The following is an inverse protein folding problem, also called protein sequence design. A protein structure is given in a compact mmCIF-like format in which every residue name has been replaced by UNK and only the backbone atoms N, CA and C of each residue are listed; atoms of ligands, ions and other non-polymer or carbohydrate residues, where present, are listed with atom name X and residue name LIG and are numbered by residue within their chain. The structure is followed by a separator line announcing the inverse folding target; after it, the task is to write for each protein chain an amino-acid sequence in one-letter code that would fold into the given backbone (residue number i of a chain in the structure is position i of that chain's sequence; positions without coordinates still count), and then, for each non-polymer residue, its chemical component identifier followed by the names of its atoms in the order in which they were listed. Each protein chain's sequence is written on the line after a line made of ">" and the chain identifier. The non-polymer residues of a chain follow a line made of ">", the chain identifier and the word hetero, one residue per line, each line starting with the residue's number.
data_IF_334350483697
#
_entry.id   IF_334350483697
#
_cell.length_a   1.000
_cell.length_b   1.000
_cell.length_c   1.000
_cell.angle_alpha   90.00
_cell.angle_beta   90.00
_cell.angle_gamma   90.00
#
_symmetry.space_group_name_H-M   'P 1'
#
loop_
_entity.id
_entity.type
_entity.pdbx_description
1 polymer ?
#
# COMPACT_ATOMS: atom_id res chain seq x y z
N UNK A 1 -33.65 16.07 2.79
CA UNK A 1 -33.54 14.34 1.98
C UNK A 1 -34.75 13.90 1.81
N UNK A 2 -35.18 13.36 0.78
CA UNK A 2 -36.60 12.49 0.86
C UNK A 2 -36.16 10.95 1.68
N UNK A 3 -37.07 10.57 2.45
CA UNK A 3 -37.63 9.25 2.79
C UNK A 3 -37.44 8.22 1.97
N UNK A 4 -36.11 7.71 2.09
CA UNK A 4 -36.03 6.07 0.80
C UNK A 4 -37.45 5.33 0.94
N UNK A 5 -38.14 5.34 0.12
CA UNK A 5 -38.44 4.12 -0.57
C UNK A 5 -38.36 3.05 -1.45
N UNK A 6 -37.86 1.63 -1.11
CA UNK A 6 -37.64 0.91 -2.07
C UNK A 6 -37.96 0.62 -2.96
N UNK A 7 -39.62 0.45 -2.70
CA UNK A 7 -40.50 0.64 -3.92
C UNK A 7 -40.37 1.31 -5.00
N UNK A 8 -39.76 2.39 -4.65
CA UNK A 8 -40.07 3.37 -6.00
C UNK A 8 -38.77 4.08 -6.85
N UNK A 9 -37.46 3.22 -6.00
CA UNK A 9 -36.06 3.69 -6.36
C UNK A 9 -36.02 2.99 -8.24
N UNK A 10 -36.29 3.89 -9.11
CA UNK A 10 -35.57 3.62 -10.21
C UNK A 10 -34.35 2.25 -10.63
N UNK A 11 -35.11 0.98 -11.06
CA UNK A 11 -33.75 0.14 -10.96
C UNK A 11 -33.26 0.20 -12.64
N UNK A 12 -33.60 1.14 -13.18
CA UNK A 12 -33.35 1.67 -15.04
C UNK A 12 -32.17 2.80 -15.05
N UNK A 13 -31.97 3.31 -13.89
CA UNK A 13 -30.83 4.39 -13.93
C UNK A 13 -29.99 4.34 -12.68
N UNK A 14 -28.87 5.64 -12.83
CA UNK A 14 -28.28 5.77 -11.65
C UNK A 14 -28.62 5.93 -10.55
N UNK A 15 -28.88 5.04 -9.45
CA UNK A 15 -29.42 6.04 -7.87
C UNK A 15 -27.95 5.88 -6.57
N UNK A 16 -27.53 7.09 -6.04
CA UNK A 16 -27.10 6.83 -4.57
C UNK A 16 -27.50 7.08 -3.83
N UNK A 17 -27.55 6.14 -3.30
CA UNK A 17 -28.50 5.36 -1.45
C UNK A 17 -27.17 6.09 -0.25
N UNK A 18 -27.31 7.37 0.41
CA UNK A 18 -26.97 7.84 1.66
C UNK A 18 -27.57 7.48 2.63
N UNK A 19 -26.72 6.60 3.09
CA UNK A 19 -27.10 6.38 4.23
C UNK A 19 -26.43 5.61 5.68
N UNK A 20 -26.66 6.41 7.00
CA UNK A 20 -25.04 6.39 8.20
C UNK A 20 -25.47 4.49 8.54
N UNK A 21 -24.26 4.09 9.81
CA UNK A 21 -24.42 2.77 10.25
C UNK A 21 -25.64 2.60 10.71
N UNK A 22 -26.22 1.17 10.55
CA UNK A 22 -27.52 1.37 11.39
C UNK A 22 -28.90 1.64 10.82
N UNK A 23 -28.54 2.00 9.22
CA UNK A 23 -30.12 2.77 8.87
C UNK A 23 -31.05 1.85 8.13
N UNK A 24 -30.44 0.51 8.16
CA UNK A 24 -31.43 -0.28 6.80
C UNK A 24 -30.97 -0.82 5.66
N UNK A 25 -29.10 -0.39 5.25
CA UNK A 25 -28.80 -0.31 4.04
C UNK A 25 -29.24 -2.10 3.66
N UNK A 26 -28.26 -2.72 4.36
CA UNK A 26 -28.79 -4.32 3.81
C UNK A 26 -30.05 -4.74 3.72
N UNK A 27 -30.75 -3.81 4.44
CA UNK A 27 -32.51 -4.37 4.41
C UNK A 27 -32.56 -3.55 2.77
N UNK A 28 -32.31 -2.63 2.53
CA UNK A 28 -32.92 -1.66 1.47
C UNK A 28 -32.21 -2.64 -0.03
N UNK A 29 -30.92 -2.60 0.07
CA UNK A 29 -29.83 -3.80 -0.98
C UNK A 29 -31.08 -5.22 -1.14
N UNK A 30 -31.16 -5.83 -0.14
CA UNK A 30 -32.43 -7.11 -0.01
C UNK A 30 -33.51 -6.66 -0.69
N UNK A 31 -34.35 -5.98 -0.06
CA UNK A 31 -35.40 -5.57 -0.95
C UNK A 31 -35.44 -5.11 -2.41
N UNK A 32 -34.33 -4.06 -3.13
CA UNK A 32 -33.66 -3.61 -4.28
C UNK A 32 -33.24 -5.06 -5.19
N UNK A 33 -32.77 -6.28 -4.41
CA UNK A 33 -32.70 -7.64 -5.39
C UNK A 33 -33.79 -7.85 -5.38
N UNK A 34 -34.74 -8.78 -4.61
CA UNK A 34 -36.01 -8.64 -4.56
C UNK A 34 -37.28 -8.11 -6.10
N UNK A 35 -36.85 -7.00 -5.72
CA UNK A 35 -37.46 -6.37 -6.83
C UNK A 35 -36.73 -6.27 -8.36
N UNK A 36 -35.65 -6.51 -8.87
CA UNK A 36 -34.87 -7.36 -9.89
C UNK A 36 -35.17 -8.59 -10.24
N UNK A 37 -35.18 -9.68 -9.45
CA UNK A 37 -35.53 -10.83 -9.53
C UNK A 37 -37.37 -11.00 -9.50
N UNK A 38 -37.90 -10.17 -9.16
CA UNK A 38 -39.64 -10.62 -9.39
C UNK A 38 -40.05 -9.46 -10.68
N UNK A 39 -39.16 -8.41 -10.77
CA UNK A 39 -39.46 -7.22 -12.02
C UNK A 39 -40.82 -6.71 -11.18
N UNK A 40 -40.68 -6.11 -9.96
CA UNK A 40 -41.64 -5.64 -9.36
C UNK A 40 -41.76 -4.59 -8.74
N UNK A 41 -42.44 -3.57 -8.57
CA UNK A 41 -42.21 -2.20 -8.05
C UNK A 41 -42.91 -1.09 -8.87
N UNK A 42 -42.33 0.14 -8.41
CA UNK A 42 -42.19 1.25 -9.31
C UNK A 42 -41.34 1.14 -10.22
N UNK A 43 -40.93 1.66 -11.75
CA UNK A 43 -39.70 2.03 -12.50
C UNK A 43 -38.88 0.98 -12.37
N UNK A 44 -39.10 -0.10 -13.01
CA UNK A 44 -38.35 -1.72 -12.58
C UNK A 44 -37.62 -1.80 -13.76
N UNK A 45 -37.13 -2.60 -13.91
CA UNK A 45 -36.07 -3.22 -14.89
C UNK A 45 -36.90 -3.77 -16.01
N UNK A 46 -36.49 -3.81 -16.88
CA UNK A 46 -37.21 -4.44 -18.16
C UNK A 46 -37.49 -5.27 -18.29
N UNK A 47 -36.78 -6.61 -17.43
CA UNK A 47 -37.19 -7.81 -17.51
C UNK A 47 -36.85 -8.15 -16.08
N UNK A 48 -37.21 -9.64 -15.61
CA UNK A 48 -36.78 -9.99 -14.68
C UNK A 48 -35.17 -10.72 -14.67
N UNK A 49 -34.74 -10.67 -13.93
CA UNK A 49 -33.36 -11.27 -13.47
C UNK A 49 -32.73 -12.22 -12.80
N UNK A 50 -32.03 -12.87 -13.30
CA UNK A 50 -31.62 -14.10 -12.31
C UNK A 50 -30.74 -14.11 -11.64
N UNK A 51 -30.01 -14.52 -9.94
CA UNK A 51 -29.09 -14.49 -9.33
C UNK A 51 -27.91 -13.94 -10.00
N UNK A 52 -27.50 -14.53 -10.95
CA UNK A 52 -25.69 -14.70 -11.50
C UNK A 52 -26.14 -12.99 -12.37
N UNK A 53 -27.34 -12.65 -12.76
CA UNK A 53 -27.39 -11.06 -13.58
C UNK A 53 -27.36 -9.94 -12.95
N UNK A 54 -27.41 -10.45 -11.63
CA UNK A 54 -27.31 -8.99 -10.66
C UNK A 54 -26.31 -9.16 -9.91
N UNK A 55 -25.22 -8.37 -10.28
CA UNK A 55 -23.66 -8.07 -9.81
C UNK A 55 -24.03 -6.81 -7.92
N UNK A 56 -23.58 -7.21 -7.23
CA UNK A 56 -23.22 -6.96 -5.89
C UNK A 56 -22.09 -6.88 -5.82
N UNK A 57 -21.18 -6.00 -5.27
CA UNK A 57 -20.36 -5.43 -4.91
C UNK A 57 -19.34 -5.38 -3.64
N UNK A 58 -18.57 -5.68 -3.02
CA UNK A 58 -18.67 -5.36 -1.52
C UNK A 58 -16.50 -4.43 -1.38
N UNK A 59 -16.34 -4.58 -0.09
CA UNK A 59 -15.14 -3.97 -0.49
C UNK A 59 -14.38 -5.29 1.01
N UNK A 60 -14.83 -6.18 1.34
CA UNK A 60 -14.37 -7.42 2.30
C UNK A 60 -14.84 -8.73 2.07
N UNK A 61 -14.66 -10.20 2.46
CA UNK A 61 -15.05 -10.96 2.32
C UNK A 61 -16.02 -11.33 3.03
N UNK A 62 -15.69 -11.02 4.39
CA UNK A 62 -16.93 -10.98 5.65
C UNK A 62 -17.86 -10.09 5.50
N UNK A 63 -18.12 -8.84 4.65
CA UNK A 63 -19.16 -8.15 4.11
C UNK A 63 -19.98 -8.91 2.92
N UNK A 64 -19.15 -9.23 1.74
CA UNK A 64 -20.06 -10.62 0.82
C UNK A 64 -20.82 -11.71 1.50
N UNK A 65 -19.77 -12.57 2.93
CA UNK A 65 -20.38 -13.24 3.08
C UNK A 65 -22.36 -13.37 3.53
N UNK A 66 -21.76 -12.34 4.51
CA UNK A 66 -22.78 -11.82 5.00
C UNK A 66 -24.00 -11.19 4.46
N UNK A 67 -23.63 -10.29 3.53
CA UNK A 67 -24.67 -10.17 2.32
C UNK A 67 -25.31 -11.01 2.12
N UNK A 68 -24.97 -12.00 1.17
CA UNK A 68 -25.00 -13.27 0.46
C UNK A 68 -26.04 -13.82 1.57
N UNK A 69 -25.33 -14.20 2.56
CA UNK A 69 -26.56 -14.59 3.69
C UNK A 69 -27.74 -13.93 4.15
N UNK A 70 -27.62 -13.09 4.13
CA UNK A 70 -28.75 -11.50 3.99
C UNK A 70 -29.88 -11.44 3.19
N UNK A 71 -29.14 -11.68 1.72
CA UNK A 71 -29.91 -11.85 0.49
C UNK A 71 -30.85 -13.40 0.32
N UNK A 72 -30.31 -14.63 0.48
CA UNK A 72 -30.70 -15.62 0.68
C UNK A 72 -31.78 -15.50 1.78
N UNK A 73 -31.77 -14.88 2.92
CA UNK A 73 -32.38 -15.17 3.83
C UNK A 73 -33.93 -14.21 3.68
N UNK A 74 -33.48 -13.23 2.79
CA UNK A 74 -34.94 -12.43 2.49
C UNK A 74 -35.58 -12.70 1.48
N UNK A 75 -34.81 -13.93 0.18
CA UNK A 75 -35.29 -14.04 -0.80
C UNK A 75 -36.55 -15.35 -0.34
N UNK A 76 -35.52 -16.16 0.58
CA UNK A 76 -36.14 -17.03 1.51
C UNK A 76 -37.81 -16.55 2.24
N UNK A 77 -37.75 -15.58 2.92
CA UNK A 77 -38.72 -14.99 3.89
C UNK A 77 -39.93 -14.41 2.88
N UNK A 78 -39.46 -14.00 1.53
CA UNK A 78 -40.36 -13.38 0.42
C UNK A 78 -40.89 -14.58 0.25
N UNK A 79 -40.51 -15.77 -0.47
CA UNK A 79 -41.20 -16.90 -0.83
C UNK A 79 -42.15 -16.93 -0.15
N UNK A 80 -41.76 -18.33 1.27
CA UNK A 80 -42.66 -18.14 2.35
C UNK A 80 -43.94 -17.31 2.32
N UNK A 81 -43.93 -15.87 2.74
CA UNK A 81 -44.94 -14.78 2.81
C UNK A 81 -45.78 -14.88 1.39
N UNK A 82 -45.20 -14.79 -0.02
CA UNK A 82 -46.37 -14.99 -0.99
C UNK A 82 -46.78 -16.23 -1.06
N UNK A 83 -46.13 -17.46 -0.63
CA UNK A 83 -46.65 -18.75 -0.87
C UNK A 83 -48.00 -18.70 0.10
N UNK A 84 -47.60 -18.29 1.54
CA UNK A 84 -48.96 -18.21 2.33
C UNK A 84 -50.34 -16.95 1.55
N UNK A 85 -50.05 -16.02 1.11
CA UNK A 85 -50.41 -14.90 0.30
C UNK A 85 -51.85 -15.54 -0.48
N UNK A 86 -51.12 -16.34 -1.19
CA UNK A 86 -51.68 -17.34 -2.72
C UNK A 86 -52.50 -17.85 -1.81
N UNK A 87 -52.47 -18.72 -1.05
CA UNK A 87 -53.40 -20.02 -0.42
C UNK A 87 -54.70 -18.74 0.44
N UNK A 88 -54.53 -17.81 1.45
CA UNK A 88 -55.22 -16.95 1.96
C UNK A 88 -55.87 -15.98 1.44
N UNK A 89 -55.21 -15.47 0.64
CA UNK A 89 -55.08 -14.20 0.13
C UNK A 89 -55.81 -13.39 1.75
N UNK A 90 -55.01 -13.21 2.25
CA UNK A 90 -55.15 -12.04 3.52
C UNK A 90 -53.63 -11.68 3.92
N UNK A 91 -53.40 -10.52 3.61
CA UNK A 91 -52.60 -9.68 3.69
C UNK A 91 -51.86 -9.49 5.62
N UNK A 92 -52.41 -10.08 6.43
CA UNK A 92 -51.96 -10.72 7.58
C UNK A 92 -50.37 -11.26 8.10
N UNK A 93 -50.50 -12.21 6.79
CA UNK A 93 -49.44 -12.65 5.92
C UNK A 93 -47.85 -11.88 6.54
N UNK A 94 -48.10 -10.71 5.90
CA UNK A 94 -46.89 -10.18 5.68
C UNK A 94 -46.40 -9.52 7.10
N UNK A 95 -47.12 -9.53 8.35
CA UNK A 95 -46.91 -8.73 9.44
C UNK A 95 -46.36 -7.29 9.24
N UNK A 96 -45.06 -6.76 9.78
CA UNK A 96 -44.86 -5.86 9.67
C UNK A 96 -44.01 -5.49 8.80
N UNK A 97 -43.83 -6.37 7.85
CA UNK A 97 -43.37 -6.01 6.48
C UNK A 97 -43.69 -5.62 5.16
N UNK A 98 -44.00 -4.24 5.56
CA UNK A 98 -44.52 -3.19 4.68
C UNK A 98 -43.99 -3.15 3.69
N UNK A 99 -42.95 -3.18 3.34
CA UNK A 99 -42.17 -3.66 1.77
C UNK A 99 -43.47 -4.47 1.14
N UNK A 100 -43.24 -5.73 1.70
CA UNK A 100 -43.39 -6.96 0.54
C UNK A 100 -45.15 -6.56 0.74
N UNK A 101 -45.80 -6.26 1.60
CA UNK A 101 -47.28 -5.72 1.59
C UNK A 101 -47.48 -4.90 0.39
N UNK A 102 -46.75 -4.00 -0.08
CA UNK A 102 -46.83 -2.47 -0.97
C UNK A 102 -46.32 -3.82 -2.37
N UNK A 103 -44.94 -4.56 -2.05
CA UNK A 103 -44.52 -4.94 -3.70
C UNK A 103 -45.20 -5.96 -4.23
N UNK A 104 -45.90 -6.49 -3.37
CA UNK A 104 -47.32 -7.78 -3.72
C UNK A 104 -48.44 -6.99 -5.01
N UNK A 105 -49.08 -5.70 -4.36
CA UNK A 105 -49.69 -5.18 -5.19
C UNK A 105 -49.21 -4.77 -6.77
N UNK A 106 -48.30 -5.01 -7.01
CA UNK A 106 -47.40 -4.31 -8.32
C UNK A 106 -47.11 -6.19 -9.21
N UNK A 107 -47.51 -7.22 -8.51
CA UNK A 107 -47.44 -8.53 -8.66
C UNK A 107 -48.31 -8.70 -9.80
N UNK A 108 -48.51 -8.89 -11.17
CA UNK A 108 -49.53 -9.40 -11.91
C UNK A 108 -49.74 -10.93 -12.00
N UNK A 109 -48.63 -12.00 -11.96
CA UNK A 109 -48.66 -13.16 -12.03
C UNK A 109 -47.91 -13.90 -10.74
N UNK A 110 -48.85 -14.11 -9.45
CA UNK A 110 -48.16 -14.67 -8.29
C UNK A 110 -47.34 -16.46 -7.96
N UNK A 111 -48.00 -16.92 -8.86
CA UNK A 111 -47.84 -18.32 -9.10
C UNK A 111 -45.73 -17.82 -10.36
N UNK A 112 -45.55 -17.63 -11.07
CA UNK A 112 -44.34 -16.90 -11.39
C UNK A 112 -43.77 -16.65 -10.46
N UNK A 113 -43.86 -15.54 -9.45
CA UNK A 113 -43.08 -15.26 -9.21
C UNK A 113 -42.77 -16.04 -7.70
N UNK A 114 -43.27 -16.79 -7.24
CA UNK A 114 -43.25 -17.72 -5.91
C UNK A 114 -42.08 -18.71 -6.60
N UNK A 115 -42.37 -18.94 -8.53
CA UNK A 115 -40.97 -20.30 -8.95
C UNK A 115 -40.29 -19.24 -9.20
N UNK A 116 -40.03 -17.92 -9.59
CA UNK A 116 -39.00 -17.21 -9.63
C UNK A 116 -37.85 -16.97 -7.96
N UNK A 117 -38.76 -16.68 -7.45
CA UNK A 117 -38.17 -16.64 -5.88
C UNK A 117 -37.28 -18.53 -5.63
N UNK A 118 -38.22 -19.43 -5.82
CA UNK A 118 -37.98 -20.90 -5.89
C UNK A 118 -36.59 -20.88 -6.22
N UNK A 119 -36.35 -20.65 -7.88
CA UNK A 119 -35.32 -20.73 -8.58
C UNK A 119 -34.10 -19.83 -8.06
N UNK A 120 -34.50 -18.86 -7.50
CA UNK A 120 -33.24 -17.63 -7.06
C UNK A 120 -32.49 -18.46 -5.52
N UNK A 121 -33.36 -19.08 -4.99
CA UNK A 121 -32.91 -19.45 -3.99
C UNK A 121 -32.21 -20.50 -3.87
N UNK A 122 -32.86 -21.96 -4.94
CA UNK A 122 -31.88 -22.68 -5.14
C UNK A 122 -30.50 -22.27 -5.87
N UNK A 123 -30.69 -21.52 -6.81
CA UNK A 123 -29.37 -20.90 -7.33
C UNK A 123 -28.25 -19.89 -6.49
N UNK A 124 -28.67 -20.05 -5.59
CA UNK A 124 -28.20 -18.94 -4.43
C UNK A 124 -26.76 -18.73 -4.47
N UNK A 125 -25.81 -19.70 -4.69
CA UNK A 125 -24.81 -19.71 -4.85
C UNK A 125 -24.38 -19.52 -6.07
N UNK A 126 -24.56 -19.69 -7.41
CA UNK A 126 -23.83 -18.96 -8.00
C UNK A 126 -24.68 -17.49 -8.52
N UNK A 127 -24.77 -16.64 -7.39
CA UNK A 127 -25.31 -15.56 -7.14
C UNK A 127 -23.71 -14.36 -7.44
N UNK A 128 -23.90 -13.09 -8.22
CA UNK A 128 -22.52 -12.50 -8.75
C UNK A 128 -22.62 -11.70 -7.31
N UNK A 129 -22.17 -12.15 -6.45
CA UNK A 129 -22.26 -11.17 -5.13
C UNK A 129 -19.86 -11.61 -4.52
N UNK A 130 -19.91 -10.46 -4.98
CA UNK A 130 -17.96 -10.54 -4.90
C UNK A 130 -17.34 -9.36 -3.96
N UNK A 131 -16.86 -9.48 -3.52
CA UNK A 131 -15.58 -8.23 -3.34
C UNK A 131 -15.35 -7.84 -5.07
N UNK A 132 -14.90 -6.04 -4.42
CA UNK A 132 -13.81 -5.31 -6.08
C UNK A 132 -12.96 -6.84 -6.22
N UNK A 133 -12.14 -6.73 -5.43
CA UNK A 133 -10.90 -7.61 -6.08
C UNK A 133 -11.52 -8.93 -7.11
N UNK A 134 -12.23 -9.81 -6.21
CA UNK A 134 -12.78 -11.17 -6.75
C UNK A 134 -13.61 -10.62 -7.95
N UNK A 135 -14.32 -10.02 -8.13
CA UNK A 135 -15.25 -9.52 -9.26
C UNK A 135 -14.14 -9.23 -10.44
N UNK A 136 -12.68 -8.05 -9.97
CA UNK A 136 -11.99 -8.19 -11.06
C UNK A 136 -11.35 -9.27 -11.39
N UNK A 137 -10.86 -10.06 -10.58
CA UNK A 137 -10.01 -11.60 -10.54
C UNK A 137 -11.08 -12.15 -11.70
N UNK A 138 -12.43 -12.44 -11.12
CA UNK A 138 -13.22 -13.36 -12.27
C UNK A 138 -13.21 -12.51 -13.85
N UNK A 139 -13.57 -11.07 -14.08
CA UNK A 139 -13.58 -10.85 -15.11
C UNK A 139 -12.60 -10.80 -16.17
N UNK A 140 -11.15 -11.08 -15.41
CA UNK A 140 -9.64 -11.34 -15.73
C UNK A 140 -9.64 -12.18 -16.91
N UNK A 141 -10.36 -13.30 -15.46
CA UNK A 141 -10.02 -15.07 -15.94
C UNK A 141 -11.13 -15.51 -17.31
N UNK A 142 -12.37 -14.58 -17.09
CA UNK A 142 -13.20 -14.38 -17.75
C UNK A 142 -13.02 -13.96 -19.32
N UNK A 143 -12.12 -12.98 -19.38
CA UNK A 143 -12.08 -12.06 -20.94
C UNK A 143 -10.28 -12.49 -20.84
N UNK A 144 -9.51 -13.48 -20.39
CA UNK A 144 -8.17 -13.74 -20.20
C UNK A 144 -7.10 -13.73 -21.52
N UNK A 145 -7.97 -14.06 -22.61
CA UNK A 145 -7.44 -13.88 -24.09
C UNK A 145 -7.31 -12.51 -24.44
N UNK A 146 -8.42 -11.54 -23.88
CA UNK A 146 -8.50 -10.06 -24.17
C UNK A 146 -7.78 -9.67 -23.47
N UNK A 147 -7.15 -9.94 -21.94
CA UNK A 147 -6.39 -8.88 -21.48
C UNK A 147 -4.67 -9.77 -21.28
N UNK A 148 -4.34 -10.73 -22.31
CA UNK A 148 -3.80 -11.18 -22.26
C UNK A 148 -2.93 -11.59 -20.82
N UNK A 149 -3.96 -12.30 -20.15
CA UNK A 149 -3.43 -13.03 -18.65
C UNK A 149 -3.56 -13.98 -18.54
N UNK A 150 -2.48 -14.96 -17.95
CA UNK A 150 -3.17 -16.27 -17.90
C UNK A 150 -4.28 -16.46 -16.89
N UNK A 151 -4.48 -18.05 -17.79
CA UNK A 151 -5.60 -17.95 -17.21
C UNK A 151 -6.02 -18.82 -15.51
N UNK A 152 -4.66 -18.73 -15.01
CA UNK A 152 -4.59 -19.14 -13.68
C UNK A 152 -3.97 -18.17 -13.08
N UNK A 153 -5.03 -17.10 -12.39
CA UNK A 153 -4.08 -15.39 -11.88
C UNK A 153 -4.67 -15.83 -10.20
N UNK A 154 -3.59 -15.80 -9.77
CA UNK A 154 -3.58 -15.53 -7.92
C UNK A 154 -3.10 -14.92 -7.85
N UNK A 155 -4.22 -14.14 -6.92
CA UNK A 155 -3.68 -12.49 -5.96
C UNK A 155 -2.96 -13.61 -5.26
N UNK A 156 -1.31 -13.42 -5.33
CA UNK A 156 -0.61 -13.11 -4.48
C UNK A 156 -0.74 -11.67 -3.28
N UNK A 157 -1.31 -12.20 -2.35
CA UNK A 157 -1.09 -10.66 -1.10
C UNK A 157 0.90 -10.58 -0.52
N UNK A 158 1.63 -11.04 -1.22
CA UNK A 158 2.89 -11.19 -1.08
C UNK A 158 4.11 -10.07 -2.07
N UNK A 159 3.32 -8.47 -1.70
CA UNK A 159 3.94 -7.74 -2.85
C UNK A 159 5.08 -7.74 -2.32
N UNK A 160 5.31 -7.65 -0.66
CA UNK A 160 6.52 -7.84 -0.19
C UNK A 160 7.37 -8.62 -0.51
N UNK A 161 7.37 -9.99 -0.89
CA UNK A 161 8.14 -11.06 -1.39
C UNK A 161 8.80 -10.93 -2.61
N UNK A 162 8.01 -10.26 -3.41
CA UNK A 162 8.56 -10.13 -4.62
C UNK A 162 9.37 -9.21 -4.98
N UNK A 163 9.31 -7.49 -4.18
CA UNK A 163 9.85 -6.48 -3.75
C UNK A 163 11.29 -6.92 -2.99
N UNK A 164 11.32 -7.78 -2.51
CA UNK A 164 12.66 -8.13 -1.90
C UNK A 164 13.43 -8.92 -2.40
N UNK A 165 12.94 -10.11 -3.15
CA UNK A 165 13.62 -10.88 -4.46
C UNK A 165 14.20 -9.92 -5.54
N UNK A 166 13.48 -9.19 -5.65
CA UNK A 166 13.99 -7.88 -7.13
C UNK A 166 14.82 -6.88 -6.32
N UNK A 167 15.10 -6.31 -4.94
CA UNK A 167 16.11 -5.96 -4.67
C UNK A 167 17.05 -6.80 -4.02
N UNK A 168 16.77 -7.81 -3.96
CA UNK A 168 18.38 -8.99 -3.73
C UNK A 168 18.86 -9.73 -4.79
N UNK A 169 18.37 -9.50 -6.15
CA UNK A 169 18.53 -9.83 -7.54
C UNK A 169 19.10 -8.47 -8.03
N UNK A 170 18.78 -7.09 -7.46
CA UNK A 170 19.81 -6.25 -8.13
C UNK A 170 20.69 -5.94 -7.30
N UNK A 171 21.29 -6.16 -5.96
CA UNK A 171 21.91 -6.25 -5.16
C UNK A 171 22.90 -6.62 -5.95
N UNK A 172 22.90 -7.80 -6.01
CA UNK A 172 23.53 -8.94 -6.41
C UNK A 172 24.12 -8.69 -7.94
N UNK A 173 23.48 -7.67 -9.36
CA UNK A 173 23.58 -8.03 -10.05
C UNK A 173 25.06 -6.94 -10.35
N UNK A 174 24.40 -5.85 -9.32
CA UNK A 174 25.02 -4.01 -9.60
C UNK A 174 25.82 -4.11 -8.35
N UNK A 175 25.81 -4.46 -7.58
CA UNK A 175 26.98 -4.05 -6.00
C UNK A 175 27.79 -5.24 -6.09
N UNK A 176 28.04 -6.83 -6.14
CA UNK A 176 28.97 -7.28 -6.04
C UNK A 176 30.18 -7.75 -6.72
N UNK A 177 30.22 -7.07 -8.13
CA UNK A 177 31.09 -6.91 -8.72
C UNK A 177 31.96 -5.34 -8.42
N UNK A 178 31.40 -4.33 -7.48
CA UNK A 178 31.88 -2.80 -7.24
C UNK A 178 33.26 -3.20 -6.65
N UNK A 179 33.84 -2.03 -6.59
CA UNK A 179 35.45 -1.95 -6.02
C UNK A 179 35.18 -1.92 -4.14
N UNK A 180 35.51 -2.43 -3.70
CA UNK A 180 35.60 -2.56 -1.79
C UNK A 180 35.13 -1.17 -1.49
N UNK A 181 35.42 -0.15 -1.68
CA UNK A 181 35.44 1.32 -1.40
C UNK A 181 34.14 1.47 -1.77
N UNK A 182 33.45 1.46 -2.79
CA UNK A 182 32.34 1.71 -3.48
C UNK A 182 30.83 0.70 -2.72
N UNK A 183 31.57 -0.75 -2.85
CA UNK A 183 30.54 -1.64 -1.85
C UNK A 183 30.33 -0.85 -0.46
N UNK A 184 31.43 -0.84 0.58
CA UNK A 184 31.33 0.20 1.96
C UNK A 184 30.34 0.95 1.36
N UNK A 185 30.35 2.13 0.94
CA UNK A 185 29.65 3.23 0.82
C UNK A 185 28.28 2.63 0.26
N UNK A 186 28.07 2.08 -0.06
CA UNK A 186 26.76 1.36 -0.41
C UNK A 186 26.08 0.95 0.64
N UNK A 187 26.94 -0.17 1.63
CA UNK A 187 26.44 -0.71 2.81
C UNK A 187 26.26 0.16 3.61
N UNK A 188 26.90 1.20 3.74
CA UNK A 188 26.92 2.26 4.73
C UNK A 188 25.44 3.01 4.43
N UNK A 189 25.13 3.24 3.09
CA UNK A 189 23.84 4.41 2.97
C UNK A 189 22.58 3.34 2.42
N UNK A 190 23.07 2.43 2.21
CA UNK A 190 21.46 1.24 1.51
C UNK A 190 21.30 0.38 2.55
N UNK A 191 22.47 -0.37 3.45
CA UNK A 191 22.91 -1.14 4.69
C UNK A 191 21.84 -2.21 4.05
N UNK A 192 20.95 -2.65 3.44
CA UNK A 192 20.70 -3.78 3.14
C UNK A 192 19.48 -3.91 1.97
N UNK A 193 19.18 -5.04 1.16
CA UNK A 193 18.35 -5.14 -0.21
C UNK A 193 16.77 -4.67 0.57
N UNK A 194 16.48 -5.19 2.16
CA UNK A 194 15.48 -4.84 2.59
C UNK A 194 14.86 -3.36 3.11
N UNK A 195 16.10 -2.87 2.88
CA UNK A 195 16.20 -1.51 3.23
C UNK A 195 15.67 -0.66 2.08
N UNK A 196 16.22 -1.03 1.07
CA UNK A 196 15.95 -0.55 -0.15
C UNK A 196 14.31 -0.67 -0.27
N UNK A 197 14.09 -1.37 -0.27
CA UNK A 197 12.36 -2.25 -0.28
C UNK A 197 11.28 -1.19 0.57
N UNK A 198 12.04 -1.16 1.49
CA UNK A 198 11.33 -0.14 3.12
C UNK A 198 11.55 1.33 2.47
N UNK A 199 11.83 1.99 1.56
CA UNK A 199 12.67 3.08 1.05
C UNK A 199 11.78 3.31 -0.09
N UNK A 200 11.66 2.20 -0.91
CA UNK A 200 10.65 2.62 -2.17
C UNK A 200 9.18 2.32 -2.18
N UNK A 201 8.70 1.45 -1.18
CA UNK A 201 7.76 0.97 -0.99
C UNK A 201 6.89 2.33 -0.38
N UNK A 202 7.34 3.08 -0.01
CA UNK A 202 6.69 4.54 0.56
C UNK A 202 6.66 5.39 -0.90
N UNK A 203 6.76 5.28 -1.89
CA UNK A 203 6.24 5.23 -3.30
C UNK A 203 6.11 4.78 -4.55
N UNK A 204 5.59 3.12 -3.81
CA UNK A 204 5.30 2.39 -5.14
C UNK A 204 3.35 3.01 -5.02
N UNK A 205 2.84 2.93 -6.62
CA UNK A 205 1.68 3.58 -6.69
C UNK A 205 1.81 4.75 -7.04
N UNK A 206 2.60 5.99 -6.54
CA UNK A 206 3.15 6.99 -6.85
C UNK A 206 3.94 7.51 -8.05
N UNK A 207 3.00 8.24 -8.93
CA UNK A 207 3.82 8.93 -10.01
C UNK A 207 5.16 9.58 -9.09
N UNK A 208 6.64 9.06 -9.46
CA UNK A 208 7.45 9.95 -8.85
C UNK A 208 7.79 11.20 -9.84
N UNK A 209 7.48 12.22 -9.26
CA UNK A 209 7.72 13.77 -9.57
C UNK A 209 9.05 13.66 -8.95
N UNK A 210 10.28 13.71 -9.39
CA UNK A 210 11.52 14.37 -9.10
C UNK A 210 11.34 15.80 -9.54
N UNK A 211 12.19 16.35 -8.38
CA UNK A 211 12.16 17.83 -7.94
C UNK A 211 12.81 18.63 -9.41
N UNK A 212 12.52 20.36 -9.66
CA UNK A 212 13.22 20.56 -11.15
C UNK A 212 15.00 20.57 -10.65
N UNK A 213 15.02 21.03 -9.67
CA UNK A 213 15.85 21.77 -9.21
C UNK A 213 17.19 20.16 -8.57
N UNK A 214 17.37 18.99 -9.21
CA UNK A 214 18.19 17.94 -8.44
C UNK A 214 19.86 17.92 -9.20
N UNK A 215 20.16 17.56 -8.16
CA UNK A 215 21.68 17.67 -8.72
C UNK A 215 22.28 17.10 -9.60
N UNK A 216 23.23 17.24 -10.74
CA UNK A 216 23.79 16.74 -11.57
C UNK A 216 24.44 15.56 -11.70
N UNK A 217 24.60 14.91 -10.67
CA UNK A 217 24.61 13.48 -10.69
C UNK A 217 24.13 12.63 -11.13
N UNK A 218 22.90 13.40 -10.75
CA UNK A 218 21.61 12.19 -11.28
C UNK A 218 20.97 12.27 -12.47
N UNK A 219 21.67 13.22 -13.15
CA UNK A 219 21.33 13.30 -14.65
C UNK A 219 22.41 12.03 -15.17
N UNK A 220 21.83 10.75 -15.81
CA UNK A 220 22.31 9.55 -16.25
C UNK A 220 21.84 8.39 -16.04
N UNK A 221 22.94 7.62 -16.08
CA UNK A 221 22.39 5.90 -15.87
C UNK A 221 22.72 5.87 -14.79
N UNK A 222 22.57 4.36 -14.21
CA UNK A 222 22.91 3.75 -13.01
C UNK A 222 24.07 3.44 -12.87
N UNK A 223 25.09 3.02 -14.01
CA UNK A 223 26.14 2.74 -14.24
C UNK A 223 26.71 3.47 -14.12
N UNK A 224 26.81 4.70 -14.96
CA UNK A 224 27.92 5.95 -14.86
C UNK A 224 27.20 6.80 -13.74
N UNK A 225 26.49 6.67 -12.72
CA UNK A 225 26.44 7.12 -11.50
C UNK A 225 27.64 6.01 -10.54
N UNK A 226 27.28 4.87 -10.41
CA UNK A 226 28.49 3.82 -9.67
C UNK A 226 29.99 3.68 -10.33
N UNK A 227 30.21 4.67 -11.74
CA UNK A 227 31.42 4.80 -11.93
C UNK A 227 31.74 6.30 -11.71
N UNK A 228 31.07 7.36 -11.04
CA UNK A 228 31.01 8.65 -10.40
C UNK A 228 31.25 8.21 -9.00
N UNK A 229 30.63 7.68 -8.92
CA UNK A 229 31.24 7.04 -6.96
C UNK A 229 32.25 6.27 -6.56
N UNK A 230 32.79 5.36 -7.94
CA UNK A 230 34.25 4.59 -8.04
C UNK A 230 35.43 6.07 -8.28
N UNK A 231 35.18 7.16 -9.00
CA UNK A 231 35.92 7.79 -8.89
C UNK A 231 36.21 9.12 -7.40
N UNK A 232 34.80 9.45 -7.31
CA UNK A 232 35.02 9.96 -5.93
C UNK A 232 35.76 8.98 -4.70
N UNK A 233 35.53 8.01 -4.56
CA UNK A 233 35.86 7.27 -3.71
C UNK A 233 37.49 7.05 -3.63
N UNK A 234 37.88 6.65 -4.85
CA UNK A 234 39.24 7.13 -5.04
C UNK A 234 40.12 8.10 -4.72
N UNK A 235 39.46 9.26 -5.35
CA UNK A 235 39.93 10.58 -5.02
C UNK A 235 39.48 10.93 -3.45
N UNK A 236 39.14 10.70 -2.54
CA UNK A 236 38.65 10.35 -1.09
C UNK A 236 39.81 9.42 -0.72
N UNK A 237 40.30 8.37 -1.05
CA UNK A 237 41.51 7.53 -0.47
C UNK A 237 42.79 8.31 -0.26
N UNK A 238 42.84 8.70 -1.98
CA UNK A 238 44.42 9.44 -2.25
C UNK A 238 44.27 10.93 -1.24
N UNK A 239 43.51 11.69 -1.10
CA UNK A 239 43.26 12.89 0.03
C UNK A 239 43.41 12.03 1.27
N UNK A 240 42.73 11.42 1.58
CA UNK A 240 43.14 10.35 2.80
C UNK A 240 44.88 10.16 2.94
N UNK A 241 45.25 9.32 2.05
CA UNK A 241 46.51 8.63 2.30
C UNK A 241 47.57 9.78 1.98
N UNK A 242 47.49 11.32 1.38
CA UNK A 242 48.09 12.33 1.74
C UNK A 242 48.14 13.45 3.08
N UNK A 243 46.60 13.41 3.26
CA UNK A 243 46.66 13.90 4.40
C UNK A 243 47.13 13.09 5.96
N UNK A 244 47.56 11.60 5.74
CA UNK A 244 47.97 10.70 6.67
C UNK A 244 49.53 11.15 6.72
N UNK A 245 50.31 11.28 5.38
CA UNK A 245 51.48 11.36 5.10
C UNK A 245 51.87 12.77 5.76
N UNK A 246 50.90 14.43 5.55
CA UNK A 246 51.25 15.10 6.18
C UNK A 246 51.37 15.05 7.54
N UNK A 247 50.56 14.57 8.25
CA UNK A 247 50.65 14.20 9.30
C UNK A 247 51.56 13.85 9.97
N UNK A 248 52.55 12.26 9.71
CA UNK A 248 53.22 12.27 9.93
C UNK A 248 54.96 12.64 9.99
N UNK A 249 54.71 13.34 8.83
CA UNK A 249 55.44 14.57 8.68
C UNK A 249 56.13 15.82 9.50
N UNK A 250 54.74 16.23 9.67
CA UNK A 250 54.68 16.89 10.80
C UNK A 250 53.91 17.18 12.09
N UNK A 251 54.23 15.69 12.42
CA UNK A 251 53.65 15.46 13.60
C UNK A 251 54.52 16.52 14.69
N UNK A 252 55.98 15.99 14.99
CA UNK A 252 56.42 17.43 15.77
C UNK A 252 55.67 18.86 15.99
N UNK A 253 55.95 18.76 14.46
CA UNK A 253 55.37 20.84 14.33
C UNK A 253 53.87 20.83 15.13
N UNK A 254 52.94 20.16 14.59
CA UNK A 254 51.45 20.10 15.44
C UNK A 254 51.83 20.05 16.26
N UNK A 255 52.64 19.28 16.78
CA UNK A 255 52.47 18.68 18.80
C UNK A 255 52.66 20.21 19.04
N UNK A 256 54.50 20.83 18.63
CA UNK A 256 54.46 22.03 19.34
C UNK A 256 53.48 23.33 19.45
N UNK A 257 52.75 23.53 18.25
CA UNK A 257 52.10 24.11 17.68
C UNK A 257 50.96 24.55 18.82
N UNK A 258 50.32 23.15 19.03
CA UNK A 258 49.36 22.52 19.69
C UNK A 258 49.69 23.59 21.15
N UNK A 259 50.92 22.89 22.08
CA UNK A 259 51.03 23.36 23.32
C UNK A 259 51.41 24.42 23.18
N UNK A 260 52.46 25.43 22.21
CA UNK A 260 52.25 26.60 22.27
C UNK A 260 50.76 27.59 22.48
N UNK A 261 49.97 27.16 21.23
CA UNK A 261 48.54 27.88 21.58
C UNK A 261 47.63 27.39 23.04
N UNK A 262 47.82 26.02 23.57
CA UNK A 262 47.25 25.97 24.87
C UNK A 262 48.15 26.62 26.00
N UNK A 263 49.34 27.01 26.17
CA UNK A 263 49.87 28.03 26.65
C UNK A 263 49.69 29.51 26.77
N UNK A 264 49.39 29.84 25.63
CA UNK A 264 49.41 31.25 25.20
C UNK A 264 48.38 31.71 25.88
N UNK A 265 48.83 32.81 26.83
CA UNK A 265 47.32 33.91 27.42
C UNK A 265 46.79 34.20 26.32
N UNK A 266 45.34 34.41 25.87
CA UNK A 266 44.73 35.45 25.22
C UNK A 266 43.75 36.48 26.36
N UNK A 267 43.98 37.30 25.44
CA UNK A 267 43.02 38.60 26.29
C UNK A 267 41.57 38.39 26.17
N UNK A 268 41.34 37.72 25.24
CA UNK A 268 39.64 37.49 24.98
C UNK A 268 39.37 36.11 24.20
N UNK A 269 38.52 35.30 24.36
CA UNK A 269 38.00 34.13 24.05
C UNK A 269 38.29 34.17 22.55
N UNK A 270 38.20 35.09 21.80
CA UNK A 270 37.58 35.33 20.10
C UNK A 270 38.92 35.21 19.64
N UNK A 271 40.08 35.24 20.32
CA UNK A 271 41.57 35.19 19.51
C UNK A 271 42.14 33.65 19.79
N UNK A 272 41.56 32.77 20.67
CA UNK A 272 41.84 30.99 21.03
C UNK A 272 41.59 30.37 19.13
N UNK A 273 42.31 30.12 18.65
CA UNK A 273 42.60 29.17 17.56
C UNK A 273 42.08 27.41 18.12
N UNK A 274 42.61 27.26 19.15
CA UNK A 274 41.80 25.85 19.73
C UNK A 274 40.62 26.08 20.36
N UNK A 275 39.71 25.07 20.74
CA UNK A 275 38.69 24.88 22.02
C UNK A 275 39.54 24.08 22.88
N UNK A 276 40.10 24.94 23.68
CA UNK A 276 40.97 24.43 25.20
C UNK A 276 39.75 23.51 25.68
N UNK A 277 38.54 23.67 25.92
CA UNK A 277 37.55 22.31 26.47
C UNK A 277 37.79 20.94 25.76
N UNK A 278 37.83 21.51 24.73
CA UNK A 278 38.53 19.55 23.98
C UNK A 278 39.57 19.58 24.01
N UNK A 279 40.62 20.63 24.42
CA UNK A 279 42.44 20.18 24.05
C UNK A 279 42.96 20.19 25.91
N UNK A 280 42.49 19.30 27.09
CA UNK A 280 42.71 19.54 28.29
C UNK A 280 44.15 18.95 28.38
N UNK A 281 44.70 19.05 29.12
CA UNK A 281 45.81 17.98 29.58
C UNK A 281 46.06 16.45 29.76
N UNK A 282 44.89 16.23 29.93
CA UNK A 282 44.23 14.82 29.81
C UNK A 282 44.09 14.29 28.70
N UNK A 283 43.19 15.08 28.16
CA UNK A 283 42.67 14.24 26.25
C UNK A 283 43.80 14.38 25.58
N UNK A 284 44.74 15.94 25.74
CA UNK A 284 45.81 15.87 24.41
C UNK A 284 47.01 14.60 24.24
N UNK A 285 46.90 13.98 24.97
CA UNK A 285 48.15 12.78 24.64
C UNK A 285 47.11 11.59 24.26
N UNK A 286 46.04 11.37 24.72
CA UNK A 286 45.32 10.11 23.85
C UNK A 286 44.63 11.21 22.50
N UNK A 287 44.71 11.82 22.12
CA UNK A 287 44.01 12.37 21.18
C UNK A 287 45.36 12.33 20.29
N UNK A 288 46.34 12.82 20.00
CA UNK A 288 47.64 12.77 19.41
C UNK A 288 47.64 11.08 19.39
N UNK A 289 48.13 10.31 20.45
CA UNK A 289 47.83 9.07 19.99
C UNK A 289 47.34 8.32 19.20
N UNK A 290 45.64 8.69 19.39
CA UNK A 290 44.81 8.48 18.51
C UNK A 290 45.20 8.51 16.74
N UNK A 291 45.49 9.97 16.90
CA UNK A 291 46.09 10.64 15.18
C UNK A 291 46.95 9.97 14.32
N UNK A 292 47.88 9.98 15.48
CA UNK A 292 49.40 8.85 15.06
C UNK A 292 49.23 7.41 14.73
N UNK A 293 47.80 6.71 15.46
CA UNK A 293 47.65 5.34 15.31
C UNK A 293 47.02 5.08 14.04
N UNK A 294 46.05 6.35 13.43
CA UNK A 294 45.26 6.85 12.43
C UNK A 294 46.02 7.06 10.95
N UNK A 295 47.08 7.72 11.46
CA UNK A 295 47.81 7.88 10.40
C UNK A 295 49.17 6.85 10.11
N UNK A 296 49.14 5.85 11.05
CA UNK A 296 50.16 5.01 11.00
C UNK A 296 49.62 3.59 9.81
N UNK A 297 48.21 3.41 10.58
CA UNK A 297 47.40 2.24 9.78
C UNK A 297 46.61 2.28 8.49
N UNK A 298 47.07 1.72 7.68
CA UNK A 298 45.85 1.49 5.87
C UNK A 298 44.48 2.03 6.25
N UNK A 299 44.00 1.24 7.37
CA UNK A 299 42.61 1.04 7.55
C UNK A 299 41.99 1.59 8.80
N UNK A 300 42.32 2.78 9.25
CA UNK A 300 41.76 3.59 10.06
C UNK A 300 40.88 4.45 9.81
N UNK A 301 39.81 4.16 10.84
CA UNK A 301 39.01 5.49 11.05
C UNK A 301 39.44 6.54 11.56
N UNK A 302 38.76 7.55 11.00
CA UNK A 302 39.61 9.37 11.37
C UNK A 302 38.94 8.77 13.55
N UNK A 303 39.76 9.17 13.94
CA UNK A 303 39.49 9.32 15.14
C UNK A 303 38.28 9.95 15.74
N UNK A 304 37.12 10.00 16.49
CA UNK A 304 36.21 10.23 16.63
C UNK A 304 36.03 11.23 18.15
N UNK A 305 37.30 11.72 18.22
CA UNK A 305 38.03 12.53 19.27
C UNK A 305 37.43 14.24 19.29
N UNK A 306 37.01 14.61 18.11
CA UNK A 306 36.56 16.14 17.93
C UNK A 306 35.05 16.23 18.27
#
# INVERSE_FOLDING_TARGET
>A
MQQLNPISIPLNAVSLIEASAGTGKTYTMGSLYLRLLLQAGENTFPYALNVEQILVVTFTEMATEELKRKIRERIYDAKQKLTAYQQTQDSAVFGQDDFLRELVASITDLPLAIQRLTLAEQNMDLAAIYTIHGFCRRMLMQYAFNSGVHFNLELTGEEDELLLHLAQKIWREHFYSQPYAVVEFIQKNLVSPSNIVKKIKKFAGTELKLPENRPHFFEGTFEEFLSKLTDYSQALIAQTQELKQKWLEKEVEITELIETEINTKYKNAKEQKLNRRSFTSANRPKWLAAMKHWAEKEKADFPDCF
#
